data_IF_168647561275
#
_entry.id   IF_168647561275
#
_cell.length_a   1.000
_cell.length_b   1.000
_cell.length_c   1.000
_cell.angle_alpha   90.00
_cell.angle_beta   90.00
_cell.angle_gamma   90.00
#
_symmetry.space_group_name_H-M   'P 1'
#
loop_
_entity.id
_entity.type
_entity.pdbx_description
1 polymer ?
#
# COMPACT_ATOMS: atom_id res chain seq x y z
N UNK A 1 35.68 -77.63 -2.82
CA UNK A 1 35.67 -77.42 -4.04
C UNK A 1 35.13 -76.08 -4.24
N UNK A 2 36.01 -75.10 -4.53
CA UNK A 2 36.48 -74.14 -5.45
C UNK A 2 35.79 -73.56 -6.55
N UNK A 3 35.14 -72.20 -6.69
CA UNK A 3 35.63 -71.32 -7.85
C UNK A 3 35.17 -70.20 -7.53
N UNK A 4 35.37 -69.60 -7.11
CA UNK A 4 35.80 -68.16 -7.77
C UNK A 4 34.97 -67.19 -8.73
N UNK A 5 34.70 -66.19 -8.38
CA UNK A 5 34.80 -65.17 -9.77
C UNK A 5 34.31 -63.83 -9.47
N UNK A 6 35.39 -62.74 -8.82
CA UNK A 6 35.56 -61.58 -9.21
C UNK A 6 34.04 -60.62 -9.61
N UNK A 7 33.83 -59.49 -9.11
CA UNK A 7 33.89 -58.28 -9.87
C UNK A 7 33.11 -57.49 -10.42
N UNK A 8 32.35 -56.62 -10.18
CA UNK A 8 32.34 -55.62 -11.02
C UNK A 8 32.15 -54.66 -10.05
N UNK A 9 32.85 -53.69 -10.40
CA UNK A 9 32.96 -51.88 -9.48
C UNK A 9 32.25 -51.36 -10.09
N UNK A 10 30.95 -50.91 -9.79
CA UNK A 10 30.29 -50.12 -11.06
C UNK A 10 30.32 -48.19 -10.42
N UNK A 11 31.54 -47.55 -10.67
CA UNK A 11 31.41 -46.45 -10.26
C UNK A 11 30.51 -45.43 -11.05
N UNK A 12 29.37 -45.13 -10.13
CA UNK A 12 28.02 -44.17 -10.70
C UNK A 12 28.72 -43.03 -10.11
N UNK A 13 29.45 -42.19 -10.72
CA UNK A 13 29.62 -40.69 -10.95
C UNK A 13 28.44 -39.82 -10.52
N UNK A 14 28.33 -39.58 -9.75
CA UNK A 14 27.10 -37.97 -8.80
C UNK A 14 27.47 -37.01 -9.42
N UNK A 15 26.71 -36.58 -10.44
CA UNK A 15 27.07 -35.37 -11.20
C UNK A 15 25.95 -34.31 -10.58
N UNK A 16 26.51 -33.89 -9.63
CA UNK A 16 26.10 -32.50 -9.00
C UNK A 16 25.80 -31.51 -9.43
N UNK A 17 24.22 -31.40 -10.47
CA UNK A 17 23.89 -30.23 -10.93
C UNK A 17 23.85 -29.29 -9.79
N UNK A 18 24.46 -28.24 -9.78
CA UNK A 18 24.32 -26.99 -9.33
C UNK A 18 23.00 -25.90 -10.15
N UNK A 19 21.78 -26.37 -9.85
CA UNK A 19 20.99 -24.94 -10.12
C UNK A 19 21.25 -24.39 -9.54
N UNK A 20 21.44 -23.09 -9.81
CA UNK A 20 21.47 -21.78 -9.23
C UNK A 20 20.56 -21.08 -9.90
N UNK A 21 19.00 -21.40 -8.95
CA UNK A 21 18.19 -20.46 -9.47
C UNK A 21 18.21 -19.38 -8.43
N UNK A 22 18.98 -18.25 -9.05
CA UNK A 22 19.05 -17.06 -8.92
C UNK A 22 17.72 -16.30 -9.65
N UNK A 23 16.72 -16.46 -8.86
CA UNK A 23 15.53 -15.49 -9.51
C UNK A 23 14.93 -14.38 -8.93
N UNK A 24 15.75 -13.49 -8.52
CA UNK A 24 15.38 -11.72 -7.81
C UNK A 24 14.76 -11.66 -8.94
N UNK A 25 13.31 -11.95 -8.99
CA UNK A 25 12.23 -11.54 -9.40
C UNK A 25 11.60 -10.41 -8.37
N UNK A 26 12.13 -9.02 -8.33
CA UNK A 26 11.43 -8.42 -7.58
C UNK A 26 10.25 -7.42 -8.67
N UNK A 27 9.51 -7.83 -8.62
CA UNK A 27 8.00 -7.66 -9.50
C UNK A 27 7.83 -6.83 -8.04
N UNK A 28 7.88 -5.94 -7.55
CA UNK A 28 7.00 -5.02 -7.33
C UNK A 28 5.86 -4.95 -7.61
N UNK A 29 4.50 -6.24 -7.03
CA UNK A 29 3.41 -6.13 -7.23
C UNK A 29 2.62 -5.18 -6.18
N UNK A 30 2.23 -3.87 -7.27
CA UNK A 30 1.34 -3.18 -6.03
C UNK A 30 0.29 -3.54 -5.84
N UNK A 31 -0.15 -4.80 -6.08
CA UNK A 31 -0.99 -5.39 -5.05
C UNK A 31 -1.12 -6.10 -4.11
N UNK A 32 -0.07 -6.28 -3.26
CA UNK A 32 0.62 -6.87 -1.92
C UNK A 32 0.59 -5.65 -0.87
N UNK A 33 0.44 -4.61 -1.31
CA UNK A 33 1.07 -3.34 -0.45
C UNK A 33 -0.54 -3.16 0.84
N UNK A 34 -0.44 -2.92 1.90
CA UNK A 34 -1.19 -2.98 2.83
C UNK A 34 -1.97 -1.35 2.70
N UNK A 35 -3.08 -1.42 2.99
CA UNK A 35 -4.12 -0.41 2.82
C UNK A 35 -3.34 0.59 3.86
N UNK A 36 -3.35 2.01 3.96
CA UNK A 36 -2.79 2.86 4.48
C UNK A 36 -4.06 3.95 5.10
N UNK A 37 -4.86 3.25 6.01
CA UNK A 37 -5.83 4.03 6.76
C UNK A 37 -5.13 5.45 6.97
N UNK A 38 -6.21 6.04 7.56
CA UNK A 38 -5.88 7.52 8.23
C UNK A 38 -7.25 7.99 8.72
N UNK A 39 -6.88 8.43 9.82
CA UNK A 39 -8.22 8.62 10.63
C UNK A 39 -7.90 10.55 10.78
N UNK A 40 -9.52 10.99 10.47
CA UNK A 40 -9.82 12.19 10.39
C UNK A 40 -10.71 12.56 11.20
N UNK A 41 -11.08 13.11 12.21
CA UNK A 41 -11.36 13.51 13.32
C UNK A 41 -12.26 14.74 12.91
N UNK A 42 -13.16 15.48 12.45
CA UNK A 42 -14.20 16.70 12.16
C UNK A 42 -15.13 17.34 13.43
N UNK A 43 -14.66 18.12 13.98
CA UNK A 43 -15.41 18.79 15.05
C UNK A 43 -15.81 20.19 15.30
N UNK A 44 -16.84 20.52 15.05
CA UNK A 44 -16.66 22.30 13.83
C UNK A 44 -16.56 22.83 13.32
N UNK A 45 -15.26 23.51 13.58
CA UNK A 45 -14.47 24.23 12.30
C UNK A 45 -13.07 23.61 12.32
N UNK A 46 -13.01 22.71 13.28
CA UNK A 46 -11.36 21.95 13.47
C UNK A 46 -11.51 20.30 13.12
N UNK A 47 -10.50 20.39 12.26
CA UNK A 47 -10.13 19.12 11.28
C UNK A 47 -8.75 18.60 11.73
N UNK A 48 -8.45 17.45 12.48
CA UNK A 48 -7.25 16.31 13.04
C UNK A 48 -7.34 15.06 12.28
N UNK A 49 -5.91 15.01 11.18
CA UNK A 49 -4.96 15.94 11.06
C UNK A 49 -4.86 17.35 10.87
N UNK A 50 -4.18 18.18 10.80
CA UNK A 50 -3.93 19.63 10.58
C UNK A 50 -3.08 19.86 9.11
N UNK A 51 -2.76 19.66 8.36
CA UNK A 51 -1.51 19.72 7.54
C UNK A 51 -0.54 18.85 8.23
N UNK A 52 -0.43 18.00 8.21
CA UNK A 52 0.64 16.56 8.24
C UNK A 52 0.81 15.89 7.47
N UNK A 53 1.65 16.07 7.20
CA UNK A 53 2.87 15.00 6.42
C UNK A 53 2.92 13.66 6.43
N UNK A 54 2.00 12.56 5.26
CA UNK A 54 2.39 10.81 5.53
C UNK A 54 2.25 10.65 4.14
N UNK A 55 3.50 9.63 4.83
CA UNK A 55 3.88 8.91 3.51
C UNK A 55 3.43 7.86 3.20
N UNK A 56 3.05 7.49 1.56
CA UNK A 56 2.96 6.44 0.88
C UNK A 56 3.42 5.96 -0.10
N UNK A 57 3.18 4.82 -0.59
CA UNK A 57 4.05 4.15 -2.01
C UNK A 57 2.75 4.57 -2.89
N UNK A 58 3.19 4.77 -4.37
CA UNK A 58 2.77 4.56 -5.45
C UNK A 58 1.75 3.53 -5.80
N UNK A 59 0.60 3.39 -5.84
CA UNK A 59 -0.72 1.97 -6.30
C UNK A 59 -1.11 1.91 -4.99
N UNK A 60 0.13 2.24 -3.48
CA UNK A 60 -0.90 2.18 -2.33
C UNK A 60 -2.11 2.46 -1.90
N UNK A 61 -3.45 1.40 -1.47
CA UNK A 61 -4.05 1.28 -1.30
C UNK A 61 -4.72 2.45 0.04
N UNK A 62 -5.31 3.41 -0.49
CA UNK A 62 -5.35 4.57 0.88
C UNK A 62 -7.45 4.55 1.72
N UNK A 63 -6.73 4.61 2.39
CA UNK A 63 -8.32 4.42 3.04
C UNK A 63 -8.69 5.77 4.36
N UNK A 64 -9.54 6.65 3.81
CA UNK A 64 -9.94 7.38 5.09
C UNK A 64 -10.93 7.28 6.08
N UNK A 65 -11.08 7.18 6.95
CA UNK A 65 -12.13 7.25 8.19
C UNK A 65 -12.15 8.46 8.58
N UNK A 66 -13.50 9.03 8.80
CA UNK A 66 -13.59 10.25 9.05
C UNK A 66 -14.90 10.41 10.53
N UNK A 67 -13.77 10.82 11.30
CA UNK A 67 -15.47 10.91 12.37
C UNK A 67 -15.42 12.40 12.84
N UNK A 68 -16.74 12.69 12.15
CA UNK A 68 -17.08 14.04 11.68
C UNK A 68 -18.69 14.16 12.96
N UNK A 69 -18.78 15.51 13.57
CA UNK A 69 -20.11 15.81 14.29
C UNK A 69 -21.24 16.82 13.12
N UNK A 70 -20.61 16.72 11.69
CA UNK A 70 -22.19 17.08 11.15
C UNK A 70 -21.53 16.66 9.56
N UNK A 71 -21.87 16.86 8.67
CA UNK A 71 -21.65 16.41 7.40
C UNK A 71 -20.64 17.04 6.14
N UNK A 72 -19.84 16.50 5.47
CA UNK A 72 -19.18 17.56 4.89
C UNK A 72 -18.53 16.94 3.35
N UNK A 73 -17.33 17.03 2.96
CA UNK A 73 -16.89 17.18 1.84
C UNK A 73 -15.33 16.92 1.92
N UNK A 74 -14.34 15.96 1.62
CA UNK A 74 -13.21 16.00 1.38
C UNK A 74 -12.81 16.03 0.19
N UNK A 75 -11.60 16.88 -0.31
CA UNK A 75 -11.16 16.61 -1.78
C UNK A 75 -9.86 15.69 -1.49
N UNK A 76 -9.83 15.37 -2.44
CA UNK A 76 -7.99 14.78 -3.06
C UNK A 76 -7.48 15.32 -4.04
N UNK A 77 -6.65 16.23 -3.97
CA UNK A 77 -5.85 17.15 -5.15
C UNK A 77 -4.89 15.61 -5.61
N UNK A 78 -5.66 14.89 -6.13
CA UNK A 78 -4.92 14.03 -7.27
C UNK A 78 -4.68 14.47 -8.91
N UNK A 79 -4.33 13.75 -9.60
CA UNK A 79 -4.84 12.96 -10.99
C UNK A 79 -4.81 11.90 -11.34
N UNK A 80 -5.99 11.40 -11.60
CA UNK A 80 -7.79 12.22 -11.29
C UNK A 80 -7.98 12.72 -10.08
N UNK A 81 -8.76 13.71 -9.60
CA UNK A 81 -9.10 13.69 -8.19
C UNK A 81 -10.03 13.27 -8.17
N UNK A 82 -10.38 13.22 -6.34
CA UNK A 82 -11.13 12.61 -5.82
C UNK A 82 -11.70 13.47 -4.73
N UNK A 83 -13.58 13.35 -4.87
CA UNK A 83 -14.08 14.14 -3.83
C UNK A 83 -15.22 12.74 -2.76
N UNK A 84 -15.42 13.05 -1.91
CA UNK A 84 -16.30 12.35 -0.85
C UNK A 84 -17.00 12.94 -0.12
N UNK A 85 -18.34 12.70 0.10
CA UNK A 85 -18.74 13.04 0.87
C UNK A 85 -19.13 12.38 2.50
N UNK A 86 -19.07 13.37 3.03
CA UNK A 86 -19.30 12.23 4.64
C UNK A 86 -20.69 12.52 5.24
N UNK A 87 -21.52 11.80 6.12
CA UNK A 87 -22.30 12.05 7.21
C UNK A 87 -21.65 12.35 8.41
N UNK A 88 -22.04 12.72 9.43
CA UNK A 88 -22.25 13.22 11.13
C UNK A 88 -22.17 10.98 11.24
N UNK A 89 -21.07 11.31 12.50
CA UNK A 89 -20.66 10.04 12.91
C UNK A 89 -19.48 9.60 12.31
N UNK A 90 -19.45 8.26 12.38
CA UNK A 90 -17.73 7.48 11.63
C UNK A 90 -18.48 7.22 10.36
N UNK A 91 -17.59 7.74 9.43
CA UNK A 91 -17.68 7.00 7.65
C UNK A 91 -16.37 6.43 7.26
N UNK A 92 -16.59 5.28 6.64
CA UNK A 92 -15.66 4.75 6.18
C UNK A 92 -15.36 5.46 4.55
N UNK A 93 -14.48 6.17 3.75
CA UNK A 93 -14.54 6.55 2.91
C UNK A 93 -14.12 5.69 1.41
N UNK A 94 -14.55 5.42 0.28
CA UNK A 94 -13.74 4.14 -0.60
C UNK A 94 -12.55 4.54 -0.69
N UNK A 95 -11.60 3.06 -0.46
CA UNK A 95 -10.26 3.40 -1.26
C UNK A 95 -10.03 3.65 -2.37
N UNK A 96 -8.98 4.39 -2.58
CA UNK A 96 -8.30 5.47 -3.38
C UNK A 96 -6.96 4.62 -3.89
N UNK A 97 -5.80 4.95 -4.94
CA UNK A 97 -4.77 4.45 -4.68
C UNK A 97 -4.79 5.95 -6.24
N UNK A 98 -3.15 6.36 -5.47
CA UNK A 98 -2.24 7.28 -6.12
C UNK A 98 -1.20 7.03 -7.21
N UNK A 99 -1.21 6.99 -8.62
CA UNK A 99 0.28 6.15 -9.56
C UNK A 99 1.17 7.18 -9.63
N UNK A 100 0.95 7.94 -9.43
CA UNK A 100 2.26 9.02 -9.67
C UNK A 100 3.00 9.53 -8.34
N UNK A 101 4.12 9.70 -8.06
CA UNK A 101 4.83 10.02 -7.26
C UNK A 101 5.23 11.86 -7.03
N UNK A 102 4.83 12.28 -5.94
CA UNK A 102 4.56 13.52 -5.50
C UNK A 102 3.60 13.83 -4.46
N UNK A 103 3.65 14.90 -4.21
CA UNK A 103 2.59 16.27 -2.80
C UNK A 103 1.31 16.20 -2.94
N UNK A 104 0.22 15.54 -2.49
CA UNK A 104 -0.47 15.48 -2.85
C UNK A 104 -1.91 15.61 -1.63
N UNK A 105 -2.50 16.78 -1.73
CA UNK A 105 -3.09 17.74 -0.57
C UNK A 105 -4.32 17.37 -0.30
N UNK A 106 -4.95 16.47 0.45
CA UNK A 106 -6.23 16.11 1.03
C UNK A 106 -6.51 17.47 1.93
N UNK A 107 -7.94 17.92 1.73
CA UNK A 107 -8.72 18.82 2.54
C UNK A 107 -9.81 18.74 2.72
N UNK A 108 -10.51 19.05 3.90
CA UNK A 108 -12.01 19.60 4.12
C UNK A 108 -12.16 20.71 3.38
N UNK A 109 -13.40 20.71 2.10
CA UNK A 109 -13.90 21.45 1.17
C UNK A 109 -14.62 22.10 1.44
N UNK A 110 -15.73 21.70 2.78
CA UNK A 110 -16.78 22.32 3.76
C UNK A 110 -16.26 23.76 4.34
N UNK A 111 -14.50 23.30 4.99
CA UNK A 111 -14.18 24.06 6.41
C UNK A 111 -13.02 24.74 5.39
N UNK A 112 -13.02 24.71 4.06
CA UNK A 112 -11.48 24.96 3.48
C UNK A 112 -10.05 24.74 4.55
N UNK A 113 -9.75 23.55 5.03
CA UNK A 113 -9.04 23.48 5.79
C UNK A 113 -7.70 22.14 5.77
N UNK A 114 -6.63 22.20 4.64
CA UNK A 114 -5.79 21.20 4.96
C UNK A 114 -5.68 20.42 5.65
N UNK A 115 -5.91 19.06 5.45
CA UNK A 115 -6.07 17.48 6.53
C UNK A 115 -4.35 16.88 6.69
N UNK A 116 -4.46 16.52 5.50
CA UNK A 116 -3.34 16.08 5.37
C UNK A 116 -2.48 16.20 3.89
N UNK A 117 -0.86 15.87 4.02
CA UNK A 117 -0.39 16.16 2.63
C UNK A 117 0.45 14.44 2.35
N UNK A 118 -0.42 13.91 1.89
CA UNK A 118 0.25 12.80 0.83
C UNK A 118 1.67 12.64 0.62
N UNK A 119 2.69 12.57 0.70
CA UNK A 119 3.64 12.55 0.32
C UNK A 119 4.31 11.02 -0.66
N UNK A 120 3.86 11.00 -1.81
CA UNK A 120 4.00 9.67 -2.69
C UNK A 120 4.86 9.41 -3.36
N UNK A 121 5.60 7.93 -2.74
CA UNK A 121 6.99 7.56 -3.35
C UNK A 121 7.07 6.24 -3.85
#
# INVERSE_FOLDING_TARGET
MIRRALASVALVACSVGLTACGGDDSSSDSKDLPTKSIDITVSGDDVTPNGDRVEVKVDQPIELVVKADAEGEIHVHSDPEHEFEYNAGTTTLPSFKIDKPGLVTVESHTLDKTIVQLEVK
#
